data_IF_109426065567
#
_entry.id   IF_109426065567
#
_cell.length_a   1.000
_cell.length_b   1.000
_cell.length_c   1.000
_cell.angle_alpha   90.00
_cell.angle_beta   90.00
_cell.angle_gamma   90.00
#
_symmetry.space_group_name_H-M   'P 1'
#
loop_
_entity.id
_entity.type
_entity.pdbx_description
1 polymer ?
#
# COMPACT_ATOMS: atom_id res chain seq x y z
N UNK A 1 -12.89 3.17 -23.19
CA UNK A 1 -11.95 4.87 -22.88
C UNK A 1 -12.31 5.20 -21.68
N UNK A 2 -11.17 4.84 -20.88
CA UNK A 2 -11.36 5.65 -20.02
C UNK A 2 -10.10 6.74 -19.66
N UNK A 3 -10.22 8.08 -20.22
CA UNK A 3 -9.98 9.21 -20.21
C UNK A 3 -9.63 9.69 -18.40
N UNK A 4 -8.51 9.75 -18.33
CA UNK A 4 -7.25 10.30 -17.03
C UNK A 4 -7.37 11.80 -16.78
N UNK A 5 -7.88 12.37 -16.71
CA UNK A 5 -7.47 14.09 -16.44
C UNK A 5 -6.30 13.88 -15.43
N UNK A 6 -4.76 14.40 -15.86
CA UNK A 6 -3.46 14.34 -14.95
C UNK A 6 -3.91 15.97 -14.40
N UNK A 7 -3.36 16.68 -13.58
CA UNK A 7 -3.31 17.82 -13.00
C UNK A 7 -1.58 17.86 -12.37
N UNK A 8 -0.60 18.88 -12.78
CA UNK A 8 0.62 19.09 -12.21
C UNK A 8 0.12 20.46 -12.00
N UNK A 9 0.88 20.89 -10.86
CA UNK A 9 1.16 22.11 -10.27
C UNK A 9 2.97 22.09 -10.00
N UNK A 10 3.66 23.37 -10.43
CA UNK A 10 5.04 23.55 -10.20
C UNK A 10 5.54 24.58 -10.01
N UNK A 11 6.97 25.09 -9.21
CA UNK A 11 7.19 26.01 -9.01
C UNK A 11 8.74 26.47 -9.61
N UNK A 12 8.73 27.42 -10.53
CA UNK A 12 10.15 27.80 -10.59
C UNK A 12 11.31 28.32 -9.78
N UNK A 13 11.96 27.40 -9.52
CA UNK A 13 12.79 28.14 -8.99
C UNK A 13 14.19 28.74 -9.53
N UNK A 14 14.91 29.85 -9.20
CA UNK A 14 15.68 30.25 -9.58
C UNK A 14 16.87 31.00 -8.87
N UNK A 15 18.07 30.54 -8.43
CA UNK A 15 19.05 31.12 -7.84
C UNK A 15 18.82 32.57 -7.10
N UNK A 16 18.79 32.82 -6.28
CA UNK A 16 18.62 34.14 -5.82
C UNK A 16 17.28 35.19 -6.15
N UNK A 17 16.73 34.66 -6.56
CA UNK A 17 15.20 34.79 -6.52
C UNK A 17 14.60 34.13 -5.89
N UNK A 18 12.79 34.90 -5.59
CA UNK A 18 11.98 34.00 -4.82
C UNK A 18 10.86 32.76 -5.76
N UNK A 19 10.79 31.90 -4.96
CA UNK A 19 10.22 30.98 -5.67
C UNK A 19 9.21 31.40 -6.40
N UNK A 20 9.46 31.12 -7.56
CA UNK A 20 7.58 31.47 -8.01
C UNK A 20 6.74 30.20 -8.92
N UNK A 21 5.44 30.27 -7.74
CA UNK A 21 4.36 29.49 -8.12
C UNK A 21 3.97 29.23 -9.84
N UNK A 22 4.35 28.35 -10.40
CA UNK A 22 3.74 28.28 -12.16
C UNK A 22 2.21 27.35 -12.09
N UNK A 23 0.53 28.51 -12.66
CA UNK A 23 -0.44 27.59 -11.77
C UNK A 23 -0.38 26.24 -12.14
N UNK A 24 -1.53 25.43 -12.24
CA UNK A 24 -1.86 24.20 -12.58
C UNK A 24 -2.22 23.87 -14.29
N UNK A 25 -1.52 22.78 -14.80
CA UNK A 25 -1.86 22.51 -16.35
C UNK A 25 -2.72 21.04 -15.95
N UNK A 26 -3.38 20.74 -16.84
CA UNK A 26 -4.16 19.74 -16.83
C UNK A 26 -4.51 19.06 -18.25
N UNK A 27 -4.31 17.34 -18.41
CA UNK A 27 -4.19 17.22 -19.37
C UNK A 27 -5.21 15.79 -19.29
N UNK A 28 -6.09 15.36 -20.06
CA UNK A 28 -6.61 14.08 -20.68
C UNK A 28 -5.67 13.37 -21.54
N UNK A 29 -5.55 12.14 -20.86
CA UNK A 29 -4.79 10.57 -21.31
C UNK A 29 -4.80 9.77 -21.15
N UNK A 30 -5.35 8.92 -21.96
CA UNK A 30 -5.91 7.55 -22.33
C UNK A 30 -4.72 6.92 -21.60
N UNK A 31 -4.72 6.44 -20.70
CA UNK A 31 -3.67 4.82 -20.20
C UNK A 31 -4.39 3.99 -20.48
N UNK A 32 -5.37 3.50 -21.15
CA UNK A 32 -5.76 2.33 -21.04
C UNK A 32 -7.11 1.67 -20.21
N UNK A 33 -7.71 0.95 -20.49
CA UNK A 33 -9.02 0.30 -19.07
C UNK A 33 -8.61 -0.98 -18.62
N UNK A 34 -6.96 -1.84 -19.26
CA UNK A 34 -6.91 -2.58 -18.70
C UNK A 34 -5.27 -3.42 -18.95
N UNK A 35 -4.72 -4.23 -18.40
CA UNK A 35 -3.32 -4.33 -18.75
C UNK A 35 -3.07 -4.30 -20.45
N UNK A 36 -4.07 -5.32 -20.64
CA UNK A 36 -3.67 -5.05 -22.43
C UNK A 36 -3.88 -4.43 -23.09
N UNK A 37 -4.51 -3.58 -22.62
CA UNK A 37 -5.15 -2.37 -23.14
C UNK A 37 -3.59 -1.15 -23.39
N UNK A 38 -3.23 -1.24 -21.82
CA UNK A 38 -1.36 -0.59 -21.50
C UNK A 38 -1.08 -1.15 -22.50
N UNK A 39 -0.56 -2.57 -22.63
CA UNK A 39 0.22 -2.87 -23.17
C UNK A 39 0.61 -2.77 -24.77
N UNK A 40 -0.76 -2.47 -25.08
CA UNK A 40 -1.20 -1.94 -27.11
C UNK A 40 -0.74 -0.68 -26.99
N UNK A 41 -0.67 0.32 -26.03
CA UNK A 41 -1.08 1.83 -26.06
C UNK A 41 0.36 1.68 -25.94
N UNK A 42 1.42 1.38 -24.90
CA UNK A 42 2.53 1.97 -24.76
C UNK A 42 3.98 1.01 -24.90
N UNK A 43 3.61 -0.36 -25.38
CA UNK A 43 4.47 -1.46 -25.38
C UNK A 43 4.87 -2.20 -24.26
N UNK A 44 4.88 -3.41 -24.27
CA UNK A 44 5.15 -4.06 -23.07
C UNK A 44 6.08 -3.93 -22.09
N UNK A 45 6.98 -3.28 -22.64
CA UNK A 45 8.59 -2.92 -21.94
C UNK A 45 8.00 -1.36 -20.76
N UNK A 46 7.60 -0.45 -21.16
CA UNK A 46 7.24 0.35 -21.05
C UNK A 46 5.95 0.30 -19.51
N UNK A 47 5.39 -0.25 -19.80
CA UNK A 47 4.39 -1.10 -19.04
C UNK A 47 5.40 -1.67 -17.66
N UNK A 48 6.29 -2.98 -18.08
CA UNK A 48 6.58 -3.69 -16.99
C UNK A 48 7.71 -2.87 -16.36
N UNK A 49 8.49 -1.53 -17.22
CA UNK A 49 9.57 -0.95 -16.27
C UNK A 49 8.58 -0.23 -14.99
N UNK A 50 7.46 0.50 -15.78
CA UNK A 50 6.98 1.18 -14.51
C UNK A 50 6.36 0.65 -13.57
N UNK A 51 5.38 -0.61 -14.06
CA UNK A 51 4.98 -1.62 -12.75
C UNK A 51 6.36 -2.07 -11.90
N UNK A 52 7.46 -1.95 -12.24
CA UNK A 52 8.75 -2.77 -11.46
C UNK A 52 8.90 -1.36 -10.56
N UNK A 53 9.43 -0.65 -11.17
CA UNK A 53 9.38 0.85 -10.43
C UNK A 53 8.97 0.85 -9.23
N UNK A 54 7.30 0.93 -9.21
CA UNK A 54 6.52 1.12 -8.20
C UNK A 54 6.34 -0.31 -7.30
N UNK A 55 6.93 -1.68 -7.75
CA UNK A 55 6.63 -2.37 -7.00
C UNK A 55 7.34 -2.55 -6.03
N UNK A 56 9.13 -1.49 -6.61
CA UNK A 56 10.23 -1.63 -5.72
C UNK A 56 9.96 -0.69 -4.48
N UNK A 57 9.61 0.40 -5.24
CA UNK A 57 9.19 1.60 -3.89
C UNK A 57 8.07 0.39 -2.84
N UNK A 58 6.98 0.16 -3.21
CA UNK A 58 6.28 -1.07 -2.46
C UNK A 58 7.12 -1.55 -1.43
N UNK A 59 7.91 -2.48 -2.05
CA UNK A 59 9.00 -3.56 -0.93
C UNK A 59 9.83 -2.53 0.22
N UNK A 60 10.70 -1.83 -0.57
CA UNK A 60 11.09 -0.74 0.61
C UNK A 60 10.42 0.06 1.58
N UNK A 61 9.32 0.41 0.98
CA UNK A 61 8.16 1.17 2.08
C UNK A 61 7.95 0.00 3.44
N UNK A 62 7.91 -1.49 2.75
CA UNK A 62 7.70 -2.58 3.82
C UNK A 62 8.97 -3.06 4.25
N UNK A 63 10.10 -3.07 3.72
CA UNK A 63 11.27 -3.03 4.53
C UNK A 63 11.83 -2.04 5.41
N UNK A 64 11.83 -0.84 5.34
CA UNK A 64 11.35 0.47 6.01
C UNK A 64 10.50 -0.05 7.45
N UNK A 65 9.31 -0.39 7.13
CA UNK A 65 8.15 -0.21 8.47
C UNK A 65 8.94 -1.53 9.46
N UNK A 66 9.32 -3.21 8.53
CA UNK A 66 9.97 -3.71 9.25
C UNK A 66 11.23 -3.58 9.82
N UNK A 67 12.14 -2.88 9.51
CA UNK A 67 13.56 -2.45 10.03
C UNK A 67 12.79 -1.54 10.89
N UNK A 68 12.09 -0.66 11.24
CA UNK A 68 11.26 -0.08 12.51
C UNK A 68 10.71 -0.74 13.63
N UNK A 69 10.11 -1.89 13.40
CA UNK A 69 9.87 -3.32 13.84
C UNK A 69 10.76 -3.84 14.59
N UNK A 70 12.30 -3.29 14.37
CA UNK A 70 13.70 -4.14 15.11
C UNK A 70 13.75 -5.32 13.95
N UNK A 71 13.11 -6.10 13.09
CA UNK A 71 13.35 -6.91 12.83
C UNK A 71 15.05 -7.15 11.68
N UNK A 72 15.55 -8.38 12.08
CA UNK A 72 16.92 -8.72 11.28
C UNK A 72 16.12 -8.97 9.93
N UNK A 73 17.60 -8.92 9.12
CA UNK A 73 17.78 -8.97 7.64
C UNK A 73 16.95 -10.34 7.27
N UNK A 74 17.63 -11.35 7.58
CA UNK A 74 17.26 -12.73 7.79
C UNK A 74 15.53 -12.75 7.92
N UNK A 75 15.03 -12.54 8.79
CA UNK A 75 13.46 -12.53 9.16
C UNK A 75 12.86 -11.65 8.04
N UNK A 76 13.62 -10.70 7.62
CA UNK A 76 12.96 -9.61 6.34
C UNK A 76 12.99 -10.07 5.41
N UNK A 77 14.14 -10.92 5.01
CA UNK A 77 13.95 -11.98 3.63
C UNK A 77 12.96 -13.12 3.67
N UNK A 78 12.58 -14.13 5.11
CA UNK A 78 11.86 -15.32 5.14
C UNK A 78 10.64 -14.15 4.71
N UNK A 79 10.08 -13.35 5.19
CA UNK A 79 8.73 -12.37 5.10
C UNK A 79 8.31 -12.13 3.55
N UNK A 80 9.38 -12.27 2.80
CA UNK A 80 9.00 -11.70 1.78
C UNK A 80 9.50 -12.81 0.73
N UNK A 81 10.05 -14.33 1.24
CA UNK A 81 9.70 -15.76 0.10
C UNK A 81 8.31 -16.06 0.04
N UNK A 82 8.13 -15.82 -1.07
CA UNK A 82 6.56 -16.06 -1.78
C UNK A 82 6.10 -14.78 -1.57
N UNK A 83 6.44 -13.76 -1.28
CA UNK A 83 5.31 -12.61 -1.25
C UNK A 83 5.14 -12.09 -2.17
N UNK A 84 3.65 -11.81 -3.83
CA UNK A 84 3.31 -11.28 -4.04
C UNK A 84 2.57 -9.68 -4.20
N UNK A 85 2.89 -8.79 -4.67
CA UNK A 85 2.53 -7.66 -4.88
C UNK A 85 1.44 -7.63 -5.16
N UNK A 86 0.59 -6.76 -4.79
CA UNK A 86 -1.20 -6.61 -4.93
C UNK A 86 -1.62 -7.86 -4.42
N UNK A 87 -1.13 -9.07 -4.04
CA UNK A 87 -1.92 -10.24 -3.75
C UNK A 87 -1.91 -10.28 -2.29
N UNK A 88 -3.43 -10.25 -1.89
CA UNK A 88 -3.59 -10.00 -0.72
C UNK A 88 -3.24 -11.35 0.14
N UNK A 89 -2.03 -11.42 0.89
CA UNK A 89 -1.96 -12.92 1.76
C UNK A 89 -2.82 -12.94 2.65
N UNK A 90 -3.27 -14.54 2.85
CA UNK A 90 -4.73 -15.09 3.77
C UNK A 90 -3.56 -14.89 5.20
N UNK A 91 -4.31 -14.03 5.29
CA UNK A 91 -3.53 -14.01 6.85
C UNK A 91 -4.62 -15.28 7.68
N UNK A 92 -3.89 -16.15 8.20
CA UNK A 92 -4.30 -16.73 9.04
C UNK A 92 -4.06 -15.97 10.00
N UNK A 93 -5.87 -15.71 10.92
CA UNK A 93 -5.86 -14.80 12.18
C UNK A 93 -5.63 -15.72 13.14
N UNK A 94 -4.38 -15.85 13.72
CA UNK A 94 -4.60 -16.21 15.02
C UNK A 94 -5.68 -15.92 15.86
N UNK A 95 -6.64 -17.13 16.11
CA UNK A 95 -7.75 -17.04 16.44
C UNK A 95 -7.58 -16.25 18.10
N UNK A 96 -6.61 -16.90 18.94
CA UNK A 96 -6.36 -16.64 20.36
C UNK A 96 -5.69 -15.10 20.81
N UNK A 97 -4.63 -14.88 19.59
CA UNK A 97 -4.32 -13.47 19.79
C UNK A 97 -5.03 -12.45 19.45
N UNK A 98 -6.05 -12.69 18.28
CA UNK A 98 -6.94 -11.70 18.02
C UNK A 98 -8.11 -11.77 18.84
N UNK A 99 -8.66 -12.55 19.78
CA UNK A 99 -9.29 -12.58 20.45
C UNK A 99 -9.09 -11.53 21.97
N UNK A 100 -7.42 -12.30 22.39
CA UNK A 100 -7.49 -11.62 23.27
C UNK A 100 -6.63 -10.01 23.22
N UNK A 101 -6.58 -9.59 22.06
CA UNK A 101 -6.50 -8.50 21.91
C UNK A 101 -7.37 -7.68 21.91
N UNK A 102 -8.54 -8.39 21.56
CA UNK A 102 -10.29 -7.77 22.10
C UNK A 102 -10.46 -7.61 23.38
N UNK A 103 -10.03 -8.62 24.30
CA UNK A 103 -10.66 -8.86 25.06
C UNK A 103 -9.88 -7.59 26.34
N UNK A 104 -8.37 -7.27 25.73
CA UNK A 104 -7.62 -6.49 26.25
C UNK A 104 -8.67 -4.68 26.18
N UNK A 105 -9.28 -4.84 25.16
CA UNK A 105 -9.37 -3.26 25.24
C UNK A 105 -11.10 -3.61 25.38
N UNK A 106 -11.56 -4.60 25.56
CA UNK A 106 -13.09 -4.34 26.09
C UNK A 106 -13.50 -3.83 27.68
N UNK A 107 -14.18 -2.75 27.35
CA UNK A 107 -15.14 -2.37 28.96
C UNK A 107 -15.17 -3.60 29.70
N UNK A 108 -15.35 -3.62 31.33
CA UNK A 108 -15.46 -4.70 32.00
C UNK A 108 -17.10 -5.17 32.41
N UNK A 109 -17.95 -4.35 31.79
CA UNK A 109 -19.47 -5.19 31.45
C UNK A 109 -19.51 -5.89 30.20
N UNK A 110 -18.54 -5.31 29.20
CA UNK A 110 -18.35 -5.75 27.85
C UNK A 110 -17.85 -7.93 27.79
N UNK A 111 -17.06 -7.49 28.60
CA UNK A 111 -16.53 -9.04 28.73
C UNK A 111 -17.63 -9.74 29.87
N UNK A 112 -18.03 -9.18 31.10
CA UNK A 112 -19.01 -9.90 31.49
C UNK A 112 -19.99 -10.47 30.81
N UNK A 113 -20.56 -9.58 29.93
CA UNK A 113 -21.31 -9.68 29.05
C UNK A 113 -21.25 -11.08 27.77
N UNK A 114 -19.62 -10.93 27.21
CA UNK A 114 -19.03 -12.10 26.72
C UNK A 114 -19.01 -13.43 27.44
N UNK A 115 -18.74 -13.08 28.50
CA UNK A 115 -18.39 -14.04 29.73
C UNK A 115 -19.55 -15.25 29.48
N UNK A 116 -20.72 -14.88 29.54
CA UNK A 116 -22.00 -15.72 29.94
C UNK A 116 -22.33 -15.73 29.13
N UNK A 117 -22.25 -14.89 27.52
CA UNK A 117 -22.47 -16.01 25.98
C UNK A 117 -21.35 -17.31 26.17
N UNK A 118 -20.35 -17.30 26.91
CA UNK A 118 -19.60 -18.13 26.24
C UNK A 118 -19.78 -19.57 27.48
N UNK A 119 -20.38 -18.94 28.52
CA UNK A 119 -20.76 -20.04 29.35
C UNK A 119 -22.19 -21.15 29.13
N UNK A 120 -22.59 -19.98 28.33
CA UNK A 120 -24.21 -20.82 27.84
C UNK A 120 -24.24 -21.48 26.57
N UNK A 121 -23.06 -21.42 25.84
CA UNK A 121 -22.52 -22.49 24.72
C UNK A 121 -22.22 -24.01 24.91
#
# INVERSE_FOLDING_TARGET
MALITVTAETVKKEEGKPDVKLGPASVNYDFGDSAADAVAKHTPEVVFSNYRANAVITIQSWIRSKLKAGKAQAEITALFAGYKIGVASAKGIDVEAAFMAKWSTMSDEDKKKKLLELKAS
#
